data_IF_576127507386
#
_entry.id   IF_576127507386
#
_cell.length_a   1.000
_cell.length_b   1.000
_cell.length_c   1.000
_cell.angle_alpha   90.00
_cell.angle_beta   90.00
_cell.angle_gamma   90.00
#
_symmetry.space_group_name_H-M   'P 1'
#
loop_
_entity.id
_entity.type
_entity.pdbx_description
1 polymer ?
#
# COMPACT_ATOMS: atom_id res chain seq x y z
N UNK A 1 -17.56 -18.03 4.17
CA UNK A 1 -16.14 -17.89 4.34
C UNK A 1 -16.26 -17.20 2.65
N UNK A 2 -15.42 -15.65 3.42
CA UNK A 2 -15.41 -14.94 1.87
C UNK A 2 -14.58 -15.74 0.76
N UNK A 3 -14.92 -15.62 -0.75
CA UNK A 3 -14.57 -15.79 -1.53
C UNK A 3 -13.25 -14.51 -2.12
N UNK A 4 -12.15 -14.90 -1.91
CA UNK A 4 -10.97 -14.47 -2.58
C UNK A 4 -10.27 -14.64 -3.93
N UNK A 5 -10.41 -13.79 -4.50
CA UNK A 5 -10.15 -13.41 -6.02
C UNK A 5 -9.98 -11.64 -6.16
N UNK A 6 -8.36 -11.66 -6.52
CA UNK A 6 -8.17 -10.08 -6.91
C UNK A 6 -7.20 -10.55 -7.98
N UNK A 7 -7.73 -10.34 -9.36
CA UNK A 7 -7.13 -10.15 -10.59
C UNK A 7 -5.81 -9.08 -10.82
N UNK A 8 -6.75 -7.56 -10.57
CA UNK A 8 -6.60 -6.43 -11.13
C UNK A 8 -7.05 -5.47 -10.02
N UNK A 9 -6.33 -4.41 -10.22
CA UNK A 9 -6.81 -3.08 -9.13
C UNK A 9 -7.73 -2.69 -10.10
N UNK A 10 -8.46 -2.64 -11.19
CA UNK A 10 -9.63 -1.80 -11.81
C UNK A 10 -10.77 -2.60 -12.21
N UNK A 11 -10.52 -3.85 -11.83
CA UNK A 11 -12.20 -4.49 -12.06
C UNK A 11 -13.47 -4.52 -11.01
N UNK A 12 -14.42 -4.86 -11.30
CA UNK A 12 -15.78 -4.16 -10.13
C UNK A 12 -15.15 -4.77 -8.92
N UNK A 13 -14.80 -4.37 -7.95
CA UNK A 13 -15.11 -4.44 -6.64
C UNK A 13 -16.11 -4.57 -6.37
N UNK A 14 -16.10 -5.73 -5.84
CA UNK A 14 -17.33 -6.74 -5.38
C UNK A 14 -16.99 -6.51 -3.57
N UNK A 15 -15.65 -6.75 -2.36
CA UNK A 15 -15.73 -6.66 -1.47
C UNK A 15 -14.33 -5.73 -1.27
N UNK A 16 -14.37 -5.39 0.10
CA UNK A 16 -13.13 -4.30 0.47
C UNK A 16 -13.09 -4.26 2.19
N UNK A 17 -11.70 -4.35 2.39
CA UNK A 17 -11.58 -3.96 3.73
C UNK A 17 -11.08 -2.81 3.55
N UNK A 18 -12.19 -1.94 4.78
CA UNK A 18 -11.85 -0.49 4.77
C UNK A 18 -12.00 -0.07 6.52
N UNK A 19 -10.31 0.26 6.45
CA UNK A 19 -9.67 0.80 7.68
C UNK A 19 -10.92 1.24 8.84
N UNK A 20 -10.64 1.56 10.43
CA UNK A 20 -11.10 2.26 11.04
C UNK A 20 -10.43 3.70 11.31
N UNK A 21 -11.52 4.66 11.79
CA UNK A 21 -10.62 6.10 12.09
C UNK A 21 -11.29 6.04 13.51
N UNK A 22 -11.66 4.99 14.34
CA UNK A 22 -12.36 5.33 15.56
C UNK A 22 -10.77 5.01 16.26
N UNK A 23 -10.70 6.05 17.63
CA UNK A 23 -9.97 5.71 18.62
C UNK A 23 -8.23 5.28 17.81
N UNK A 24 -8.10 6.54 17.24
CA UNK A 24 -7.07 6.52 16.26
C UNK A 24 -5.34 6.94 17.21
N UNK A 25 -5.56 7.34 18.55
CA UNK A 25 -4.95 8.40 20.01
C UNK A 25 -4.52 9.46 19.17
N UNK A 26 -3.43 9.64 20.06
CA UNK A 26 -2.75 11.00 19.96
C UNK A 26 -2.05 10.85 18.69
N UNK A 27 -2.04 11.75 17.91
CA UNK A 27 -0.93 12.38 16.93
C UNK A 27 0.62 11.76 17.32
N UNK A 28 1.64 11.27 16.82
CA UNK A 28 2.28 10.60 16.68
C UNK A 28 3.46 11.83 17.41
N UNK A 29 4.19 11.67 18.78
CA UNK A 29 5.22 12.06 18.69
C UNK A 29 6.65 12.00 17.43
N UNK A 30 6.94 13.64 17.45
CA UNK A 30 8.16 13.51 16.70
C UNK A 30 9.47 12.67 16.66
N UNK A 31 9.79 11.83 17.54
CA UNK A 31 10.36 10.99 18.26
C UNK A 31 10.03 9.55 17.25
N UNK A 32 8.51 9.42 17.23
CA UNK A 32 7.85 8.03 17.17
C UNK A 32 7.41 7.89 15.46
N UNK A 33 7.55 9.06 14.85
CA UNK A 33 6.92 9.19 13.35
C UNK A 33 8.02 8.35 12.63
N UNK A 34 7.59 7.52 11.56
CA UNK A 34 8.44 6.80 10.59
C UNK A 34 8.47 6.98 9.25
N UNK A 35 7.58 7.92 9.10
CA UNK A 35 7.62 8.94 7.80
C UNK A 35 7.74 10.30 7.53
N UNK A 36 8.09 10.81 6.82
CA UNK A 36 8.20 12.68 6.26
C UNK A 36 6.94 13.14 6.24
N UNK A 37 6.02 12.70 5.65
CA UNK A 37 4.93 12.90 5.79
C UNK A 37 4.25 13.51 6.64
N UNK A 38 3.71 12.55 7.64
CA UNK A 38 3.53 12.77 9.08
C UNK A 38 4.09 13.89 9.76
N UNK A 39 5.71 13.59 9.74
CA UNK A 39 6.56 14.58 10.86
C UNK A 39 6.34 15.76 10.03
N UNK A 40 6.45 16.14 8.64
CA UNK A 40 5.74 17.49 7.99
C UNK A 40 4.47 18.28 8.68
N UNK A 41 3.42 17.21 8.95
CA UNK A 41 2.14 17.27 9.39
C UNK A 41 2.21 17.84 10.69
N UNK A 42 3.31 17.13 11.55
CA UNK A 42 3.27 17.40 12.95
C UNK A 42 4.24 18.80 13.05
N UNK A 43 4.72 18.72 12.91
CA UNK A 43 5.59 20.28 12.56
C UNK A 43 4.96 21.28 12.24
N UNK A 44 3.84 21.69 11.40
CA UNK A 44 3.27 22.59 10.78
C UNK A 44 2.01 22.25 11.94
N UNK A 45 1.68 21.79 13.11
CA UNK A 45 0.22 21.19 13.51
C UNK A 45 -0.80 21.55 12.60
N UNK A 46 -0.30 20.84 11.48
CA UNK A 46 -1.42 20.27 10.74
C UNK A 46 -1.54 18.68 10.43
N UNK A 47 -1.66 17.40 11.08
CA UNK A 47 -1.77 17.04 11.53
C UNK A 47 -3.36 16.47 11.96
N UNK A 48 -3.99 15.47 10.72
CA UNK A 48 -5.33 15.68 10.71
C UNK A 48 -6.17 15.09 12.01
N UNK A 49 -7.16 15.83 12.38
CA UNK A 49 -7.59 15.34 13.63
C UNK A 49 -8.57 13.99 13.39
N UNK A 50 -8.88 13.55 14.77
CA UNK A 50 -9.70 11.88 14.77
C UNK A 50 -11.37 12.32 14.15
N UNK A 51 -11.62 13.74 14.16
CA UNK A 51 -13.13 14.17 13.73
C UNK A 51 -12.89 14.27 12.17
N UNK A 52 -12.19 14.94 11.52
CA UNK A 52 -11.92 15.26 10.39
C UNK A 52 -11.68 13.29 9.65
N UNK A 53 -10.75 13.10 9.59
CA UNK A 53 -10.57 11.74 9.32
C UNK A 53 -12.46 10.34 9.44
N UNK A 54 -12.37 10.28 10.32
CA UNK A 54 -13.85 9.89 10.34
C UNK A 54 -14.99 10.40 9.85
N UNK A 55 -15.00 11.82 9.23
CA UNK A 55 -16.10 12.35 8.57
C UNK A 55 -15.38 11.72 7.31
N UNK A 56 -13.94 11.71 6.66
CA UNK A 56 -13.44 11.42 5.46
C UNK A 56 -13.67 9.86 5.25
N UNK A 57 -13.83 8.78 6.30
CA UNK A 57 -13.62 7.35 5.93
C UNK A 57 -14.76 7.23 6.53
N UNK A 58 -15.96 7.36 6.92
CA UNK A 58 -17.29 7.51 6.51
C UNK A 58 -17.96 8.13 5.31
N UNK A 59 -17.64 8.75 4.33
CA UNK A 59 -18.08 9.64 3.58
C UNK A 59 -17.49 8.65 2.52
N UNK A 60 -16.52 8.10 2.71
CA UNK A 60 -15.83 7.00 1.53
C UNK A 60 -16.64 5.64 1.91
N UNK A 61 -17.11 5.27 2.93
CA UNK A 61 -18.14 4.17 3.33
C UNK A 61 -19.29 4.19 2.56
N UNK A 62 -19.97 5.35 2.51
CA UNK A 62 -21.17 5.57 2.14
C UNK A 62 -21.10 5.48 0.92
N UNK A 63 -20.32 5.87 -0.11
CA UNK A 63 -19.86 5.57 -1.53
C UNK A 63 -19.48 4.19 -2.17
N UNK A 64 -19.31 3.68 -0.94
CA UNK A 64 -18.46 2.47 -1.63
C UNK A 64 -19.92 1.18 -1.25
N UNK A 65 -21.13 1.57 -0.25
CA UNK A 65 -22.22 1.01 -0.07
C UNK A 65 -22.81 1.40 -1.17
N UNK A 66 -22.91 3.00 -1.25
CA UNK A 66 -23.94 3.06 -2.73
C UNK A 66 -23.59 2.64 -4.47
N UNK A 67 -22.48 2.07 -4.35
CA UNK A 67 -22.09 1.28 -5.50
C UNK A 67 -22.10 -0.31 -4.72
N UNK A 68 -22.76 -0.77 -3.98
CA UNK A 68 -23.37 -1.87 -3.63
C UNK A 68 -21.94 -3.17 -3.56
N UNK A 69 -20.84 -2.46 -2.94
CA UNK A 69 -19.58 -3.05 -2.15
C UNK A 69 -19.65 -3.70 -1.35
N UNK A 70 -19.47 -4.74 -0.59
CA UNK A 70 -19.30 -5.44 0.76
C UNK A 70 -18.01 -4.99 1.16
N UNK A 71 -18.64 -3.89 2.38
CA UNK A 71 -17.28 -3.35 3.21
C UNK A 71 -16.94 -4.04 4.61
N UNK A 72 -16.09 -4.62 5.13
CA UNK A 72 -15.25 -5.54 5.51
C UNK A 72 -14.67 -4.28 6.66
N UNK A 73 -14.89 -4.07 7.67
CA UNK A 73 -14.58 -3.63 8.77
C UNK A 73 -13.55 -4.58 10.09
N UNK A 74 -12.48 -3.79 10.38
CA UNK A 74 -11.59 -4.64 11.15
C UNK A 74 -12.64 -4.28 12.69
N UNK A 75 -11.95 -5.37 13.65
CA UNK A 75 -12.19 -4.84 15.09
C UNK A 75 -11.68 -3.62 15.70
N UNK A 76 -12.40 -2.42 16.17
CA UNK A 76 -11.57 -1.20 16.89
C UNK A 76 -10.59 -1.79 17.92
N UNK A 77 -9.52 -1.26 17.91
CA UNK A 77 -8.39 -1.49 18.74
C UNK A 77 -7.99 -0.54 19.47
N UNK A 78 -7.88 0.17 20.92
CA UNK A 78 -7.94 1.32 21.40
C UNK A 78 -6.55 2.24 21.02
N UNK A 79 -6.45 3.15 20.75
CA UNK A 79 -5.54 3.84 20.96
C UNK A 79 -4.68 3.69 19.51
N UNK A 80 -5.37 2.59 18.51
CA UNK A 80 -4.49 2.10 17.54
C UNK A 80 -4.85 3.28 15.81
N UNK A 81 -4.02 3.45 15.14
CA UNK A 81 -4.27 3.92 13.78
C UNK A 81 -4.61 2.68 12.86
N UNK A 82 -5.72 2.61 12.63
CA UNK A 82 -6.36 1.56 11.33
C UNK A 82 -6.84 1.74 10.32
N UNK A 83 -6.54 3.08 10.30
CA UNK A 83 -7.12 3.80 8.90
C UNK A 83 -6.12 2.76 7.25
N UNK A 84 -5.20 2.53 7.36
CA UNK A 84 -4.25 2.01 6.27
C UNK A 84 -4.28 0.32 6.24
N UNK A 85 -5.69 -0.06 5.89
CA UNK A 85 -5.79 -1.45 5.93
C UNK A 85 -5.26 -2.23 5.06
N UNK A 86 -4.75 -1.24 3.66
CA UNK A 86 -3.73 -1.75 2.29
C UNK A 86 -2.43 -2.22 2.43
N UNK A 87 -1.77 -1.64 3.46
CA UNK A 87 -0.67 -2.00 4.10
C UNK A 87 -0.31 -3.37 4.98
N UNK A 88 -1.70 -3.51 5.53
CA UNK A 88 -1.57 -4.93 6.71
C UNK A 88 -1.28 -6.32 5.73
N UNK A 89 -1.90 -6.39 4.68
CA UNK A 89 -1.09 -7.85 3.81
C UNK A 89 -2.11 -7.28 2.52
N UNK A 90 -1.95 -8.36 1.17
CA UNK A 90 -2.08 -8.46 0.15
C UNK A 90 -2.76 -10.08 -0.49
N UNK A 91 -3.12 -9.62 -1.34
CA UNK A 91 -3.53 -11.18 -2.00
C UNK A 91 -3.24 -11.45 -3.51
N UNK A 92 -2.90 -12.79 -3.69
CA UNK A 92 -2.24 -12.84 -4.54
C UNK A 92 -2.56 -14.35 -5.48
N UNK A 93 -4.08 -14.22 -6.52
CA UNK A 93 -4.59 -15.49 -6.98
C UNK A 93 -6.13 -15.65 -5.30
N UNK A 94 -5.77 -16.46 -4.61
CA UNK A 94 -6.77 -17.54 -3.35
C UNK A 94 -5.71 -17.35 -2.42
N UNK A 95 -4.24 -16.53 -2.18
CA UNK A 95 -3.54 -16.95 -1.06
C UNK A 95 -3.70 -15.00 -0.96
N UNK A 96 -3.74 -15.14 0.83
CA UNK A 96 -3.65 -13.57 1.66
C UNK A 96 -2.27 -14.19 2.15
N UNK A 97 -1.64 -12.78 1.90
CA UNK A 97 -0.37 -12.65 2.81
C UNK A 97 -0.48 -11.46 3.59
N UNK A 98 -0.11 -11.88 4.95
CA UNK A 98 -0.04 -10.78 5.98
C UNK A 98 1.49 -10.39 5.86
N UNK A 99 1.56 -9.25 6.04
CA UNK A 99 2.81 -8.09 5.95
C UNK A 99 3.54 -8.43 6.92
N UNK A 100 5.08 -8.31 6.68
CA UNK A 100 5.62 -7.53 8.13
C UNK A 100 6.11 -5.87 8.38
N UNK A 101 4.98 -5.92 8.82
CA UNK A 101 4.76 -4.22 8.93
C UNK A 101 5.48 -3.77 10.40
N UNK A 102 6.07 -2.61 10.28
CA UNK A 102 6.94 -1.87 11.52
C UNK A 102 6.25 -2.41 12.47
N UNK A 103 7.06 -2.58 13.95
CA UNK A 103 6.14 -3.01 14.96
C UNK A 103 5.58 -2.23 15.90
N UNK A 104 5.70 -0.97 15.68
CA UNK A 104 4.55 0.13 16.09
C UNK A 104 3.47 0.08 15.32
N UNK A 105 3.09 -0.58 14.21
CA UNK A 105 1.80 -1.14 13.82
C UNK A 105 1.35 -2.33 14.07
N UNK A 106 1.68 -3.19 14.70
CA UNK A 106 1.46 -4.55 14.99
C UNK A 106 -0.16 -4.56 15.56
N UNK A 107 -0.45 -3.92 16.75
CA UNK A 107 -1.61 -4.14 16.96
C UNK A 107 -3.22 -3.61 15.86
N UNK A 108 -2.38 -2.97 14.69
CA UNK A 108 -3.26 -2.99 13.37
C UNK A 108 -3.87 -4.67 13.12
N UNK A 109 -2.51 -5.10 13.04
CA UNK A 109 -3.05 -7.04 12.75
C UNK A 109 -3.96 -7.85 13.53
N UNK A 110 -4.00 -7.34 14.63
CA UNK A 110 -5.43 -8.05 15.76
C UNK A 110 -6.85 -7.46 15.23
N UNK A 111 -6.57 -5.98 14.99
CA UNK A 111 -8.13 -5.59 14.76
C UNK A 111 -8.23 -6.35 12.84
N UNK A 112 -7.62 -7.01 11.95
CA UNK A 112 -7.89 -7.64 10.95
C UNK A 112 -8.37 -8.92 11.23
N UNK A 113 -8.00 -9.66 12.45
CA UNK A 113 -7.82 -11.03 12.19
C UNK A 113 -8.80 -11.30 12.12
N UNK A 114 -9.86 -11.11 12.95
CA UNK A 114 -11.20 -12.05 12.56
C UNK A 114 -11.49 -11.81 11.14
N UNK A 115 -11.45 -11.10 10.27
CA UNK A 115 -11.89 -10.75 8.60
C UNK A 115 -10.50 -12.37 7.67
N UNK A 116 -9.13 -12.17 8.08
CA UNK A 116 -8.40 -12.90 7.34
C UNK A 116 -8.94 -14.61 7.80
N UNK A 117 -9.28 -14.59 9.06
CA UNK A 117 -10.25 -15.94 9.62
C UNK A 117 -11.18 -16.13 8.93
N UNK A 118 -11.82 -15.41 8.34
CA UNK A 118 -12.92 -15.71 7.68
C UNK A 118 -12.94 -15.77 5.83
N UNK A 119 -11.87 -15.33 5.39
CA UNK A 119 -11.20 -15.39 3.65
C UNK A 119 -11.51 -16.94 3.74
N UNK A 120 -12.31 -17.44 2.21
CA UNK A 120 -11.78 -18.67 1.98
C UNK A 120 -10.28 -18.59 0.57
N UNK A 121 -9.41 -18.91 1.54
CA UNK A 121 -7.88 -18.39 0.96
C UNK A 121 -6.87 -18.74 1.75
N UNK A 122 -6.08 -19.37 1.39
CA UNK A 122 -4.64 -19.61 1.77
C UNK A 122 -3.88 -18.65 2.84
N UNK A 123 -3.51 -18.67 4.04
CA UNK A 123 -3.36 -17.43 4.81
C UNK A 123 -1.52 -17.86 5.02
N UNK A 124 -0.94 -17.03 3.97
CA UNK A 124 0.73 -16.96 4.60
C UNK A 124 1.18 -15.58 5.27
N UNK A 125 1.96 -16.17 6.58
CA UNK A 125 2.57 -15.72 7.09
C UNK A 125 3.64 -15.20 6.80
N UNK A 126 4.59 -14.04 6.31
CA UNK A 126 5.60 -14.12 5.72
C UNK A 126 7.06 -13.94 6.62
N UNK A 127 8.02 -14.87 6.25
CA UNK A 127 8.89 -15.18 7.21
C UNK A 127 9.33 -13.63 7.41
N UNK A 128 10.27 -13.67 8.65
CA UNK A 128 10.77 -11.71 9.63
C UNK A 128 11.85 -11.16 8.33
N UNK A 129 12.47 -11.96 7.86
CA UNK A 129 13.14 -11.34 6.73
C UNK A 129 12.66 -10.79 5.40
N UNK A 130 11.32 -10.91 5.17
CA UNK A 130 10.70 -10.36 4.16
C UNK A 130 10.49 -9.54 4.62
N UNK A 131 10.87 -8.36 4.15
CA UNK A 131 10.13 -7.04 4.20
C UNK A 131 9.27 -6.84 2.65
N UNK A 132 7.68 -7.02 3.07
CA UNK A 132 6.71 -5.98 1.80
C UNK A 132 5.60 -5.73 2.54
N UNK A 133 4.97 -4.54 1.92
CA UNK A 133 3.68 -4.14 2.44
C UNK A 133 2.86 -3.87 0.96
N UNK A 134 1.74 -4.40 1.44
CA UNK A 134 0.73 -4.75 0.38
C UNK A 134 0.56 -3.05 -0.53
N UNK A 135 0.49 -2.16 0.30
CA UNK A 135 0.79 -0.75 -1.07
C UNK A 135 1.96 -0.95 -1.69
N UNK A 136 3.30 -1.61 -1.58
CA UNK A 136 4.07 -1.98 -2.45
C UNK A 136 3.33 -3.11 -3.81
N UNK A 137 2.20 -3.51 -3.75
CA UNK A 137 2.32 -4.76 -4.40
C UNK A 137 0.87 -4.58 -5.58
N UNK A 138 0.91 -3.81 -6.51
CA UNK A 138 0.06 -3.67 -7.58
C UNK A 138 -0.37 -5.14 -8.29
N UNK A 139 -1.25 -5.19 -8.66
CA UNK A 139 -1.64 -6.60 -9.22
C UNK A 139 -2.41 -5.72 -10.84
N UNK A 140 -1.83 -6.92 -11.84
CA UNK A 140 -1.85 -6.47 -13.51
C UNK A 140 -2.03 -7.74 -13.63
N UNK A 141 -3.19 -8.87 -13.87
CA UNK A 141 -3.99 -10.17 -14.14
C UNK A 141 -2.57 -10.75 -13.75
N UNK A 142 -1.81 -11.44 -14.45
CA UNK A 142 -0.59 -12.38 -14.59
C UNK A 142 0.56 -11.41 -14.20
N UNK A 143 0.56 -10.44 -14.31
CA UNK A 143 1.84 -9.28 -13.67
C UNK A 143 1.73 -8.64 -12.41
N UNK A 144 2.79 -8.86 -11.82
CA UNK A 144 3.01 -8.05 -10.74
C UNK A 144 3.80 -6.83 -10.29
N UNK A 145 3.41 -5.75 -9.94
CA UNK A 145 4.56 -4.41 -9.92
C UNK A 145 5.08 -4.56 -8.79
N UNK A 146 5.98 -4.66 -8.05
CA UNK A 146 6.14 -4.74 -6.77
C UNK A 146 7.72 -3.05 -6.72
N UNK A 147 6.53 -2.24 -5.81
CA UNK A 147 7.69 -1.30 -5.54
C UNK A 147 8.68 -1.76 -4.23
N UNK A 148 10.03 -1.11 -4.57
CA UNK A 148 10.97 -2.34 -3.91
C UNK A 148 12.25 -0.82 -3.42
N UNK A 149 13.30 -1.20 -2.72
CA UNK A 149 14.26 0.09 -2.33
C UNK A 149 15.72 -1.15 -2.75
N UNK A 150 16.74 -0.54 -3.31
CA UNK A 150 17.74 -1.82 -3.83
C UNK A 150 19.28 -0.97 -3.19
N UNK A 151 19.19 0.25 -2.40
CA UNK A 151 20.25 0.85 -2.16
C UNK A 151 20.55 0.18 -1.24
N UNK A 152 22.36 0.58 -0.80
CA UNK A 152 23.01 0.12 0.29
C UNK A 152 22.53 0.35 1.51
N UNK A 153 21.91 1.71 2.07
CA UNK A 153 21.75 2.15 2.82
C UNK A 153 20.19 1.54 3.16
N UNK A 154 19.65 0.47 2.75
CA UNK A 154 18.07 0.31 2.98
C UNK A 154 17.92 0.07 4.31
N UNK A 155 19.08 -0.80 5.06
CA UNK A 155 18.61 -0.92 7.07
C UNK A 155 18.80 0.28 7.25
N UNK A 156 19.13 1.48 6.63
CA UNK A 156 19.16 2.54 7.36
C UNK A 156 17.74 4.00 7.68
N UNK A 157 16.84 3.14 6.01
CA UNK A 157 15.89 4.09 5.81
C UNK A 157 14.83 2.94 6.11
N UNK A 158 14.00 3.68 7.82
CA UNK A 158 12.93 3.02 8.31
C UNK A 158 11.61 3.40 6.67
N UNK A 159 11.55 4.17 5.83
CA UNK A 159 10.68 4.15 4.65
C UNK A 159 10.47 3.21 3.43
N UNK A 160 11.72 2.45 3.63
CA UNK A 160 12.03 1.24 2.88
C UNK A 160 11.72 0.16 3.38
N UNK A 161 10.42 -0.13 3.05
CA UNK A 161 9.48 -1.12 3.21
C UNK A 161 9.30 -2.81 2.31
N UNK A 162 9.84 -2.39 1.61
CA UNK A 162 10.19 -3.67 0.51
C UNK A 162 11.46 -4.14 -0.06
N UNK A 163 12.06 -5.03 0.48
CA UNK A 163 13.53 -5.27 -0.41
C UNK A 163 13.44 -6.86 -1.23
N UNK A 164 14.90 -6.92 -1.13
CA UNK A 164 14.96 -7.90 -2.37
C UNK A 164 14.79 -9.19 -2.24
N UNK A 165 15.22 -9.77 -1.17
CA UNK A 165 14.72 -11.14 -0.76
C UNK A 165 13.48 -11.37 -0.71
N UNK A 166 12.44 -10.48 -0.54
CA UNK A 166 10.98 -10.56 -1.03
C UNK A 166 10.70 -11.02 -2.20
N UNK A 167 11.07 -10.17 -3.21
CA UNK A 167 11.36 -10.41 -4.80
C UNK A 167 11.37 -11.75 -5.05
N UNK A 168 12.51 -12.25 -4.14
CA UNK A 168 13.02 -13.63 -4.72
C UNK A 168 12.77 -14.67 -4.35
N UNK A 169 12.01 -14.76 -2.95
CA UNK A 169 11.02 -15.47 -2.35
C UNK A 169 9.79 -15.75 -2.99
N UNK A 170 8.86 -14.91 -3.31
CA UNK A 170 7.87 -14.52 -4.09
C UNK A 170 7.93 -15.18 -5.53
N UNK A 171 9.16 -15.07 -6.15
CA UNK A 171 9.38 -15.72 -7.85
C UNK A 171 9.19 -17.29 -7.38
N UNK A 172 9.54 -17.64 -6.64
CA UNK A 172 9.46 -19.32 -5.99
C UNK A 172 8.19 -19.76 -5.92
N UNK A 173 7.33 -18.61 -4.82
CA UNK A 173 6.10 -19.29 -4.33
C UNK A 173 4.62 -19.07 -5.38
N UNK A 174 4.55 -18.17 -5.89
CA UNK A 174 3.96 -17.74 -7.23
C UNK A 174 4.88 -18.19 -9.12
N UNK A 175 5.35 -18.87 -9.02
CA UNK A 175 6.25 -18.73 -10.70
C UNK A 175 5.16 -19.00 -11.74
N UNK A 176 3.62 -18.90 -11.67
CA UNK A 176 2.84 -18.68 -12.27
C UNK A 176 2.36 -16.97 -12.97
N UNK A 177 3.11 -16.05 -11.81
CA UNK A 177 2.98 -14.13 -11.77
C UNK A 177 4.61 -14.01 -12.41
N UNK A 178 4.08 -13.25 -13.19
CA UNK A 178 5.73 -12.65 -13.82
C UNK A 178 5.84 -11.21 -12.85
N UNK A 179 6.76 -11.29 -12.26
CA UNK A 179 7.08 -10.09 -11.21
C UNK A 179 8.22 -9.39 -11.90
N UNK A 180 7.70 -8.06 -11.90
CA UNK A 180 8.62 -6.86 -12.00
C UNK A 180 8.97 -5.73 -10.92
N UNK A 181 9.70 -6.08 -10.38
CA UNK A 181 10.76 -4.97 -9.19
C UNK A 181 11.04 -3.73 -9.63
N UNK A 182 10.35 -2.88 -8.87
CA UNK A 182 10.04 -1.22 -9.30
C UNK A 182 10.89 -0.21 -8.32
N UNK A 183 12.41 0.05 -8.33
CA UNK A 183 12.96 0.73 -7.48
C UNK A 183 12.57 2.03 -7.58
N UNK A 184 12.08 2.69 -6.20
CA UNK A 184 11.18 3.62 -6.01
C UNK A 184 11.67 4.51 -4.86
N UNK A 185 11.67 5.64 -4.79
CA UNK A 185 12.44 6.67 -4.17
C UNK A 185 12.01 7.14 -2.38
N UNK A 186 13.18 6.57 -1.17
CA UNK A 186 12.83 6.50 0.12
C UNK A 186 13.67 7.78 0.58
N UNK A 187 13.19 8.83 1.51
CA UNK A 187 14.00 9.50 1.97
C UNK A 187 12.96 9.32 3.78
N UNK A 188 14.31 9.32 4.66
CA UNK A 188 13.71 9.60 5.72
C UNK A 188 13.27 11.38 6.75
N UNK A 189 13.34 12.19 5.40
CA UNK A 189 13.79 13.67 5.96
C UNK A 189 13.04 14.38 4.99
N UNK A 190 12.96 14.07 3.80
CA UNK A 190 12.38 14.87 2.36
C UNK A 190 11.65 14.08 2.44
N UNK A 191 9.85 14.73 2.43
CA UNK A 191 8.68 15.11 2.28
C UNK A 191 8.67 14.59 0.79
N UNK A 192 8.83 15.13 -0.40
CA UNK A 192 9.26 15.19 -1.95
C UNK A 192 9.87 14.41 -2.34
N UNK A 193 10.86 13.48 -1.85
CA UNK A 193 11.93 12.72 -2.25
C UNK A 193 11.42 11.66 -1.68
N UNK A 194 10.16 11.14 -0.92
CA UNK A 194 10.25 10.01 -0.11
C UNK A 194 8.63 9.32 -1.52
N UNK A 195 8.88 8.41 -1.17
CA UNK A 195 7.75 7.44 -1.75
C UNK A 195 7.38 6.28 -1.13
N UNK A 196 6.26 5.86 -0.01
CA UNK A 196 6.49 5.07 1.05
C UNK A 196 6.49 4.05 0.20
N UNK A 197 5.10 3.74 -0.58
CA UNK A 197 4.67 2.64 -1.66
C UNK A 197 4.57 3.15 -2.72
N UNK A 198 4.51 1.90 -3.67
CA UNK A 198 4.37 1.80 -4.77
C UNK A 198 2.77 2.61 -5.39
N UNK A 199 2.01 2.20 -4.73
CA UNK A 199 0.59 2.67 -4.77
C UNK A 199 0.29 4.34 -5.02
N UNK A 200 1.23 5.04 -4.06
CA UNK A 200 1.57 6.20 -4.12
C UNK A 200 1.95 6.90 -5.49
N UNK A 201 2.89 6.33 -6.47
CA UNK A 201 3.26 6.89 -7.79
C UNK A 201 2.85 5.97 -8.73
N UNK A 202 2.37 4.88 -8.67
CA UNK A 202 1.93 3.79 -9.77
C UNK A 202 0.38 3.35 -9.91
N UNK A 203 -0.66 3.57 -10.52
CA UNK A 203 -1.95 3.11 -10.59
C UNK A 203 -2.18 2.30 -11.46
N UNK A 204 -2.22 1.43 -12.26
CA UNK A 204 -2.99 0.67 -13.10
C UNK A 204 -4.69 1.24 -13.34
N UNK A 205 -5.25 1.61 -14.14
CA UNK A 205 -6.29 2.17 -13.92
C UNK A 205 -7.46 1.55 -14.98
N UNK A 206 -6.58 0.50 -15.78
CA UNK A 206 -7.39 -0.25 -16.98
C UNK A 206 -6.21 -1.15 -17.01
N UNK A 207 -6.84 -2.50 -18.02
CA UNK A 207 -6.30 -3.07 -18.83
C UNK A 207 -4.68 -2.66 -19.66
N UNK A 208 -4.89 -1.38 -20.35
CA UNK A 208 -3.90 -0.48 -20.88
C UNK A 208 -3.70 1.11 -20.38
N UNK A 209 -4.01 1.13 -19.39
CA UNK A 209 -4.00 3.03 -18.48
C UNK A 209 -3.50 2.77 -17.58
N UNK A 210 -2.60 3.69 -16.58
CA UNK A 210 -1.83 4.06 -15.96
C UNK A 210 -1.88 5.10 -15.75
N UNK A 211 -1.71 5.57 -14.44
CA UNK A 211 -1.07 6.75 -13.50
C UNK A 211 0.26 6.26 -13.09
N UNK A 212 1.29 7.39 -13.54
CA UNK A 212 2.46 7.41 -13.35
C UNK A 212 2.61 8.67 -12.69
N UNK A 213 3.75 8.63 -11.52
CA UNK A 213 4.65 10.16 -11.46
C UNK A 213 5.78 9.72 -11.64
N UNK A 214 6.99 10.06 -12.51
CA UNK A 214 7.94 9.59 -12.80
C UNK A 214 8.83 9.77 -11.72
N UNK A 215 9.13 11.17 -11.16
CA UNK A 215 9.50 11.86 -10.47
C UNK A 215 9.83 10.95 -9.10
N UNK A 216 9.11 9.98 -8.54
CA UNK A 216 9.07 8.89 -8.11
C UNK A 216 9.71 7.98 -7.64
N UNK A 217 10.75 7.54 -9.15
CA UNK A 217 11.58 6.41 -9.30
C UNK A 217 12.64 6.37 -9.32
N UNK A 218 13.49 5.77 -8.65
CA UNK A 218 15.06 6.17 -8.87
C UNK A 218 15.58 5.99 -10.02
N UNK A 219 14.73 4.58 -10.98
CA UNK A 219 15.50 4.30 -12.93
C UNK A 219 14.96 4.44 -12.89
N UNK A 220 14.84 5.75 -14.05
CA UNK A 220 14.49 5.76 -15.34
C UNK A 220 14.35 4.97 -16.21
N UNK A 221 14.72 3.88 -16.04
CA UNK A 221 14.04 2.63 -17.27
C UNK A 221 12.77 2.09 -16.60
N UNK A 222 12.80 2.43 -15.26
CA UNK A 222 11.40 1.38 -14.95
C UNK A 222 10.15 2.21 -15.12
N UNK A 223 10.36 3.43 -15.54
CA UNK A 223 9.42 4.40 -15.93
C UNK A 223 8.93 4.25 -17.62
N UNK A 224 10.29 4.11 -18.39
CA UNK A 224 10.32 3.78 -19.38
C UNK A 224 10.01 2.50 -19.99
N UNK A 225 9.88 1.43 -19.45
CA UNK A 225 9.57 -0.01 -19.02
C UNK A 225 7.50 0.42 -19.10
N UNK A 226 7.24 0.62 -18.00
CA UNK A 226 6.09 1.32 -17.67
C UNK A 226 5.43 1.78 -18.66
N UNK A 227 5.72 3.10 -19.03
CA UNK A 227 5.54 4.25 -20.24
C UNK A 227 5.35 3.07 -21.13
N UNK A 228 5.98 2.17 -22.38
CA UNK A 228 5.71 1.04 -23.02
C UNK A 228 4.78 0.11 -23.35
N UNK A 229 4.73 -0.31 -21.87
CA UNK A 229 3.95 -1.16 -21.14
C UNK A 229 2.20 -1.01 -21.79
N UNK A 230 1.80 0.08 -21.11
CA UNK A 230 0.62 0.40 -21.02
C UNK A 230 0.66 1.45 -22.09
N UNK A 231 1.27 1.61 -22.82
CA UNK A 231 1.72 2.77 -24.70
C UNK A 231 1.35 4.32 -23.69
N UNK A 232 2.09 4.67 -24.36
CA UNK A 232 1.97 6.92 -23.93
C UNK A 232 0.89 7.41 -24.46
N UNK A 233 0.05 6.99 -25.03
CA UNK A 233 -1.05 7.42 -25.61
C UNK A 233 -2.36 7.38 -23.68
N UNK A 234 -2.40 5.96 -23.63
CA UNK A 234 -3.07 5.47 -22.22
C UNK A 234 -2.01 5.96 -20.91
N UNK A 235 -1.29 6.21 -20.90
CA UNK A 235 -0.22 6.69 -19.56
C UNK A 235 -0.84 8.72 -19.19
N UNK A 236 -1.15 8.68 -18.16
CA UNK A 236 -1.09 10.10 -17.61
C UNK A 236 0.04 10.28 -16.35
N UNK A 237 0.56 10.94 -17.27
CA UNK A 237 2.54 11.36 -16.38
C UNK A 237 1.93 12.36 -15.12
N UNK A 238 1.29 12.03 -14.19
CA UNK A 238 1.71 13.36 -12.70
C UNK A 238 3.01 13.56 -12.73
N UNK A 239 2.82 14.90 -12.29
CA UNK A 239 4.24 15.55 -11.54
C UNK A 239 4.50 15.31 -10.16
N UNK A 240 5.59 15.74 -9.68
CA UNK A 240 5.42 15.26 -8.18
C UNK A 240 4.67 15.93 -7.11
N UNK A 241 4.30 17.58 -7.07
CA UNK A 241 3.90 18.36 -6.73
C UNK A 241 2.26 17.58 -6.89
N UNK A 242 1.63 17.16 -7.99
CA UNK A 242 0.34 16.78 -8.03
C UNK A 242 0.17 15.70 -6.98
N UNK A 243 1.37 14.88 -7.26
CA UNK A 243 1.27 13.27 -6.31
C UNK A 243 1.41 13.58 -4.89
N UNK A 244 2.24 15.07 -4.27
CA UNK A 244 2.02 15.41 -3.09
C UNK A 244 0.69 15.84 -2.32
N UNK A 245 0.19 16.31 -3.47
CA UNK A 245 -1.26 17.62 -3.10
C UNK A 245 -2.38 16.16 -2.65
N UNK A 246 -2.27 15.13 -3.22
CA UNK A 246 -3.06 14.24 -3.17
C UNK A 246 -3.18 13.50 -1.77
#
# INVERSE_FOLDING_TARGET
MIEVKVDNEYSALKSVILGLAEDMGDPPKVFDVYDPRSLYHIKNNSYPSEVDVKKDVESFYKILIKHNVDVLRPDNIKNCNQVFARDLGFTISNIFFQSNIVPNREEELVGVSGIINSLDAGVVKLPDYMHIEGGDVVIHNNKLFIGTYSGEDYSELITARTNQESISYLEKMIPSKEIMSINIKKSNTDVFENVLHLDCCFQPIGKRKAIICPDSFVNKSDVEYLIGYFGKKNTYLAYGQEAYML
#
